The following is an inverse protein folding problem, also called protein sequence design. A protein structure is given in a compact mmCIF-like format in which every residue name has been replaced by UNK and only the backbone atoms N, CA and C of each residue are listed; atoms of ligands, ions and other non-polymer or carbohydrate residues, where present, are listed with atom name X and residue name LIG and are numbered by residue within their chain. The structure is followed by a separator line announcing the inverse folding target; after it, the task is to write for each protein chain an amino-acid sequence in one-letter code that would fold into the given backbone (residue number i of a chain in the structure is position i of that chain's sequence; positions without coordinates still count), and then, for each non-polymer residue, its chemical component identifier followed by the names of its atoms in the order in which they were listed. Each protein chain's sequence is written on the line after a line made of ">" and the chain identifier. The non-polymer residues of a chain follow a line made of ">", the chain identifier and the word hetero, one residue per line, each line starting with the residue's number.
data_IF_578286891258
#
_entry.id   IF_578286891258
#
_cell.length_a   1.000
_cell.length_b   1.000
_cell.length_c   1.000
_cell.angle_alpha   90.00
_cell.angle_beta   90.00
_cell.angle_gamma   90.00
#
_symmetry.space_group_name_H-M   'P 1'
#
loop_
_entity.id
_entity.type
_entity.pdbx_description
1 polymer ?
#
# COMPACT_ATOMS: atom_id res chain seq x y z
N UNK A 1 71.80 50.56 -9.76
CA UNK A 1 71.71 48.89 -10.17
C UNK A 1 71.22 48.10 -8.98
N UNK A 2 69.74 48.43 -8.99
CA UNK A 2 68.54 47.96 -7.29
C UNK A 2 67.97 46.93 -7.48
N UNK A 3 68.49 46.04 -7.15
CA UNK A 3 68.16 44.92 -7.08
C UNK A 3 66.50 44.52 -6.22
N UNK A 4 65.45 44.43 -6.62
CA UNK A 4 64.38 43.97 -5.85
C UNK A 4 63.81 42.41 -5.84
N UNK A 5 64.18 42.08 -4.91
CA UNK A 5 63.80 40.59 -4.39
C UNK A 5 62.27 40.71 -3.90
N UNK A 6 61.71 39.92 -4.98
CA UNK A 6 59.90 39.67 -4.69
C UNK A 6 60.17 38.09 -3.38
N UNK A 7 59.57 38.60 -1.96
CA UNK A 7 59.48 37.26 -1.63
C UNK A 7 57.97 37.16 -1.79
N UNK A 8 57.47 35.61 -2.34
CA UNK A 8 56.31 34.78 -2.51
C UNK A 8 55.95 34.48 -1.40
N UNK A 9 55.01 35.22 -0.43
CA UNK A 9 54.36 34.21 0.47
C UNK A 9 53.38 33.62 0.12
N UNK A 10 53.18 32.23 0.21
CA UNK A 10 52.34 31.20 -0.19
C UNK A 10 51.59 31.03 0.82
N UNK A 11 50.05 31.48 0.69
CA UNK A 11 49.17 31.03 1.59
C UNK A 11 48.73 29.83 1.99
N UNK A 12 49.21 28.81 2.88
CA UNK A 12 48.64 27.45 2.66
C UNK A 12 47.08 27.86 2.94
N UNK A 13 45.73 27.48 2.62
CA UNK A 13 44.41 27.83 2.98
C UNK A 13 44.26 26.10 3.17
N UNK A 14 44.18 25.70 4.49
CA UNK A 14 43.87 24.67 4.58
C UNK A 14 42.35 24.27 4.76
N UNK A 15 42.24 23.48 3.36
CA UNK A 15 40.62 23.26 3.63
C UNK A 15 40.33 22.04 5.17
N UNK A 16 39.74 22.47 6.00
CA UNK A 16 39.17 21.78 7.34
C UNK A 16 37.96 21.16 6.43
N UNK A 17 38.13 19.81 5.84
CA UNK A 17 37.13 19.09 5.59
C UNK A 17 36.19 18.58 6.86
N UNK A 18 34.99 19.39 7.06
CA UNK A 18 34.42 18.95 8.29
C UNK A 18 33.55 17.75 7.87
N UNK A 19 33.85 16.81 9.05
CA UNK A 19 33.81 15.71 9.38
C UNK A 19 32.38 15.46 8.93
N UNK A 20 32.26 14.30 8.19
CA UNK A 20 30.51 13.93 7.65
C UNK A 20 30.43 13.28 9.30
N UNK A 21 29.12 14.07 9.86
CA UNK A 21 28.71 13.27 11.29
C UNK A 21 28.74 11.88 11.14
N UNK A 22 29.56 10.84 11.62
CA UNK A 22 29.33 9.25 11.85
C UNK A 22 27.28 9.15 11.84
N UNK A 23 27.31 8.71 10.87
CA UNK A 23 25.20 8.72 11.19
C UNK A 23 25.58 7.19 12.16
N UNK A 24 24.75 7.50 13.64
CA UNK A 24 24.85 6.78 14.89
C UNK A 24 23.86 5.52 13.71
N UNK A 25 24.61 4.44 13.72
CA UNK A 25 23.95 3.55 13.56
C UNK A 25 22.70 3.46 14.00
N UNK A 26 21.60 2.88 13.18
CA UNK A 26 19.98 3.18 13.60
C UNK A 26 20.14 1.94 15.24
N UNK A 27 19.30 1.91 16.40
CA UNK A 27 19.08 1.22 17.53
C UNK A 27 19.05 -0.24 17.01
N UNK A 28 20.05 -0.99 17.71
CA UNK A 28 19.49 -2.81 17.21
C UNK A 28 18.51 -3.14 18.11
N UNK A 29 17.32 -2.99 17.65
CA UNK A 29 16.04 -3.75 18.74
C UNK A 29 16.47 -5.17 19.41
N UNK A 30 15.73 -5.08 20.51
CA UNK A 30 15.84 -6.42 21.14
C UNK A 30 14.78 -7.54 20.06
N UNK A 31 14.82 -9.01 20.43
CA UNK A 31 14.15 -9.60 19.85
C UNK A 31 12.40 -9.42 19.74
N UNK A 32 11.87 -9.41 20.91
CA UNK A 32 10.94 -8.42 21.55
C UNK A 32 10.18 -7.62 21.26
N UNK A 33 11.14 -6.20 21.18
CA UNK A 33 10.48 -5.11 20.22
C UNK A 33 10.65 -5.57 18.72
N UNK A 34 11.74 -6.06 17.77
CA UNK A 34 11.48 -6.30 16.62
C UNK A 34 10.03 -7.43 16.65
N UNK A 35 9.77 -8.77 17.09
CA UNK A 35 8.18 -9.20 17.19
C UNK A 35 7.28 -8.29 17.36
N UNK A 36 7.15 -7.21 18.32
CA UNK A 36 6.15 -6.31 18.57
C UNK A 36 6.06 -5.40 16.87
N UNK A 37 6.93 -4.85 16.23
CA UNK A 37 7.08 -4.41 15.05
C UNK A 37 6.46 -5.25 13.93
N UNK A 38 6.93 -6.39 14.28
CA UNK A 38 6.49 -7.26 13.04
C UNK A 38 4.89 -8.14 13.09
N UNK A 39 4.53 -8.25 14.26
CA UNK A 39 2.99 -8.51 14.28
C UNK A 39 2.06 -7.52 15.21
N UNK A 40 2.73 -6.56 15.78
CA UNK A 40 1.63 -5.82 16.65
C UNK A 40 1.61 -6.57 17.94
N UNK A 41 0.85 -5.93 18.73
CA UNK A 41 0.70 -6.49 20.07
C UNK A 41 -0.98 -6.52 20.24
N UNK A 42 -1.83 -6.20 19.23
CA UNK A 42 -2.80 -6.76 19.04
C UNK A 42 -3.21 -8.07 19.41
N UNK A 43 -4.24 -8.52 19.68
CA UNK A 43 -5.17 -9.88 19.99
C UNK A 43 -5.59 -9.78 18.55
N UNK A 44 -5.51 -10.96 17.29
CA UNK A 44 -5.34 -10.92 15.92
C UNK A 44 -6.68 -12.58 15.83
N UNK A 45 -6.67 -12.90 17.30
CA UNK A 45 -7.90 -14.09 17.21
C UNK A 45 -9.22 -14.05 16.95
N UNK A 46 -9.71 -12.73 16.82
CA UNK A 46 -10.99 -12.49 16.44
C UNK A 46 -11.13 -12.45 15.03
N UNK A 47 -9.91 -12.20 14.22
CA UNK A 47 -9.80 -11.82 12.97
C UNK A 47 -9.92 -12.74 12.04
N UNK A 48 -8.95 -13.91 12.79
CA UNK A 48 -8.22 -14.95 12.21
C UNK A 48 -9.40 -15.96 12.25
N UNK A 49 -10.27 -15.78 13.25
CA UNK A 49 -11.41 -17.20 13.27
C UNK A 49 -12.70 -16.57 12.88
N UNK A 50 -12.19 -15.35 12.14
CA UNK A 50 -13.74 -14.73 11.25
C UNK A 50 -14.40 -16.29 10.49
N UNK A 51 -15.92 -15.41 10.33
CA UNK A 51 -16.03 -16.67 9.23
C UNK A 51 -16.25 -16.02 8.00
N UNK A 52 -15.80 -16.31 7.36
CA UNK A 52 -15.56 -15.84 5.74
C UNK A 52 -15.76 -16.99 4.52
N UNK A 53 -16.62 -16.38 4.00
CA UNK A 53 -17.11 -17.13 2.37
C UNK A 53 -17.27 -16.35 1.46
N UNK A 54 -16.46 -16.94 0.38
CA UNK A 54 -17.12 -16.38 -1.10
C UNK A 54 -18.43 -16.32 -1.33
N UNK A 55 -19.10 -15.49 -2.16
CA UNK A 55 -20.70 -14.83 -2.55
C UNK A 55 -20.69 -14.18 -3.52
N UNK A 56 -21.87 -14.04 -4.30
CA UNK A 56 -21.94 -13.25 -5.18
C UNK A 56 -21.81 -11.88 -4.91
N UNK A 57 -21.18 -11.16 -6.22
CA UNK A 57 -20.30 -9.91 -6.09
C UNK A 57 -21.63 -8.80 -5.91
N UNK A 58 -21.23 -7.74 -5.24
CA UNK A 58 -22.38 -6.76 -5.64
C UNK A 58 -22.21 -5.92 -6.84
N UNK A 59 -23.96 -5.51 -7.37
CA UNK A 59 -23.40 -4.80 -9.03
C UNK A 59 -22.42 -3.86 -9.61
N UNK A 60 -22.25 -3.38 -8.26
CA UNK A 60 -21.53 -1.79 -8.20
C UNK A 60 -20.38 -2.18 -8.13
N UNK A 61 -19.87 -3.42 -7.14
CA UNK A 61 -17.90 -3.94 -7.24
C UNK A 61 -17.49 -4.35 -8.76
N UNK A 62 -18.92 -4.52 -9.63
CA UNK A 62 -18.44 -5.00 -11.65
C UNK A 62 -18.83 -3.50 -12.01
N UNK A 63 -17.06 -3.59 -12.82
CA UNK A 63 -16.58 -2.47 -13.68
C UNK A 63 -17.45 -2.62 -14.87
N UNK A 64 -18.03 -1.15 -15.15
CA UNK A 64 -19.00 -1.13 -16.16
C UNK A 64 -18.41 -1.65 -17.34
N UNK A 65 -19.00 -2.20 -18.36
CA UNK A 65 -18.90 -2.23 -19.83
C UNK A 65 -17.81 -3.90 -20.16
N UNK A 66 -17.36 -3.89 -21.62
CA UNK A 66 -17.16 -5.02 -21.68
C UNK A 66 -15.64 -5.51 -20.72
N UNK A 67 -15.46 -6.56 -20.13
CA UNK A 67 -14.12 -7.32 -19.81
C UNK A 67 -13.99 -8.06 -20.37
N UNK A 68 -12.84 -8.19 -20.87
CA UNK A 68 -12.40 -9.60 -21.90
C UNK A 68 -11.85 -10.90 -20.43
N UNK A 69 -11.59 -10.05 -19.18
CA UNK A 69 -11.53 -11.49 -17.74
C UNK A 69 -12.65 -11.40 -17.77
N UNK A 70 -13.95 -10.77 -17.48
CA UNK A 70 -15.36 -10.96 -17.02
C UNK A 70 -16.10 -12.04 -17.62
N UNK A 71 -15.82 -11.88 -19.27
CA UNK A 71 -16.27 -13.09 -20.08
C UNK A 71 -15.81 -13.90 -20.18
N UNK A 72 -14.91 -14.91 -19.36
CA UNK A 72 -14.33 -15.71 -19.48
C UNK A 72 -14.28 -16.66 -18.29
N UNK A 73 -14.70 -15.93 -17.23
CA UNK A 73 -14.40 -15.90 -16.03
C UNK A 73 -15.88 -16.02 -14.93
N UNK A 74 -15.31 -16.84 -13.43
CA UNK A 74 -16.07 -16.66 -12.51
C UNK A 74 -15.86 -15.50 -11.98
N UNK A 75 -16.41 -14.79 -10.82
CA UNK A 75 -16.45 -14.03 -10.01
C UNK A 75 -16.90 -14.11 -8.91
N UNK A 76 -16.24 -14.02 -7.65
CA UNK A 76 -16.95 -14.19 -6.39
C UNK A 76 -16.45 -12.81 -5.54
N UNK A 77 -17.12 -12.69 -4.67
CA UNK A 77 -16.73 -11.28 -3.65
C UNK A 77 -16.96 -12.28 -2.31
N UNK A 78 -16.32 -11.04 -1.28
CA UNK A 78 -16.26 -10.92 0.12
C UNK A 78 -15.87 -9.97 0.94
N UNK A 79 -16.16 -10.00 2.30
CA UNK A 79 -15.15 -8.74 2.98
C UNK A 79 -14.59 -9.46 4.35
N UNK A 80 -13.51 -8.79 4.59
CA UNK A 80 -12.74 -9.27 5.53
C UNK A 80 -12.56 -8.55 6.67
N UNK A 81 -12.66 -8.46 7.99
CA UNK A 81 -12.19 -7.63 8.80
C UNK A 81 -10.96 -7.69 9.59
N UNK A 82 -10.16 -6.73 9.41
CA UNK A 82 -9.33 -6.05 9.99
C UNK A 82 -9.18 -5.38 11.06
N UNK A 83 -8.43 -4.98 11.74
CA UNK A 83 -8.18 -4.15 12.80
C UNK A 83 -7.57 -2.60 12.57
N UNK A 84 -8.22 -1.79 13.24
CA UNK A 84 -7.80 0.11 12.31
C UNK A 84 -6.68 0.27 12.65
N UNK A 85 -5.71 -0.48 13.59
CA UNK A 85 -4.18 -0.15 13.75
C UNK A 85 -3.80 -2.23 14.54
N UNK A 86 -3.10 -2.46 14.54
CA UNK A 86 -2.04 -3.62 15.23
C UNK A 86 -1.48 -3.58 16.06
N UNK A 87 -1.41 -2.23 16.37
CA UNK A 87 -0.49 -1.89 17.91
C UNK A 87 -1.48 -0.93 18.57
N UNK A 88 -1.33 -1.56 19.65
CA UNK A 88 -2.07 -1.06 21.31
C UNK A 88 -4.08 -1.82 20.77
N UNK A 89 -4.50 -1.12 21.73
CA UNK A 89 -6.13 -1.95 22.17
C UNK A 89 -6.73 -0.11 22.04
N UNK A 90 -6.69 0.34 20.74
CA UNK A 90 -7.91 1.74 20.65
C UNK A 90 -8.92 1.17 20.36
N UNK A 91 -10.42 2.11 20.98
CA UNK A 91 -11.60 2.13 20.67
C UNK A 91 -12.13 3.14 19.04
N UNK A 92 -11.16 1.91 17.97
CA UNK A 92 -11.41 2.68 17.21
C UNK A 92 -12.05 1.70 16.09
N UNK A 93 -13.07 1.58 15.29
CA UNK A 93 -13.93 1.19 14.55
C UNK A 93 -12.79 0.19 13.36
N UNK A 94 -13.16 -0.90 13.31
CA UNK A 94 -12.39 -2.27 12.50
C UNK A 94 -12.40 -1.56 10.49
N UNK A 95 -11.96 -2.08 10.09
CA UNK A 95 -12.18 -1.96 8.50
C UNK A 95 -12.27 -3.38 8.33
N UNK A 96 -13.30 -3.20 7.17
CA UNK A 96 -13.81 -4.24 6.07
C UNK A 96 -13.50 -4.10 5.00
N UNK A 97 -12.69 -4.64 4.44
CA UNK A 97 -11.76 -4.84 3.38
C UNK A 97 -12.60 -5.53 2.49
N UNK A 98 -12.85 -5.07 1.09
CA UNK A 98 -13.57 -5.87 0.19
C UNK A 98 -12.59 -6.37 -0.65
N UNK A 99 -13.17 -7.81 -1.01
CA UNK A 99 -12.24 -8.63 -1.80
C UNK A 99 -12.75 -9.38 -3.11
N UNK A 100 -12.12 -9.50 -4.00
CA UNK A 100 -12.76 -10.20 -4.99
C UNK A 100 -11.76 -11.61 -5.61
N UNK A 101 -12.30 -12.71 -5.72
CA UNK A 101 -11.31 -13.72 -6.75
C UNK A 101 -12.25 -13.75 -8.17
N UNK A 102 -11.40 -13.36 -9.15
CA UNK A 102 -11.93 -14.30 -10.30
C UNK A 102 -11.32 -15.57 -10.82
N UNK A 103 -11.71 -16.29 -11.25
CA UNK A 103 -11.55 -17.89 -11.84
C UNK A 103 -11.97 -18.07 -13.14
N UNK A 104 -10.87 -18.47 -13.89
CA UNK A 104 -10.85 -18.41 -15.59
C UNK A 104 -12.12 -19.82 -15.54
N UNK A 105 -12.79 -19.59 -16.32
CA UNK A 105 -13.82 -21.27 -16.52
C UNK A 105 -12.91 -21.93 -16.77
N UNK A 106 -13.21 -23.34 -16.43
CA UNK A 106 -12.64 -24.50 -16.79
C UNK A 106 -11.57 -24.57 -16.41
N UNK A 107 -10.85 -23.27 -15.18
CA UNK A 107 -9.48 -23.70 -14.91
C UNK A 107 -9.53 -24.95 -13.41
N UNK A 108 -8.27 -25.81 -13.58
CA UNK A 108 -8.82 -27.23 -12.41
C UNK A 108 -7.67 -26.12 -11.22
N UNK A 109 -7.86 -24.74 -11.13
CA UNK A 109 -7.24 -24.20 -10.02
C UNK A 109 -7.58 -24.65 -8.20
N UNK A 110 -6.70 -24.89 -7.47
CA UNK A 110 -7.23 -25.29 -6.64
C UNK A 110 -7.84 -23.74 -5.72
N UNK A 111 -8.89 -23.55 -4.72
CA UNK A 111 -9.77 -22.87 -4.63
C UNK A 111 -8.99 -22.24 -3.51
N UNK A 112 -8.20 -23.00 -2.99
CA UNK A 112 -7.32 -23.05 -1.47
C UNK A 112 -5.82 -21.82 -1.65
N UNK A 113 -5.41 -21.90 -2.81
CA UNK A 113 -4.27 -21.19 -3.34
C UNK A 113 -5.05 -19.84 -4.22
N UNK A 114 -4.17 -19.02 -4.56
CA UNK A 114 -4.32 -17.69 -5.18
C UNK A 114 -3.17 -16.77 -5.08
N UNK A 115 -3.66 -15.89 -6.47
CA UNK A 115 -1.84 -14.64 -6.47
C UNK A 115 -3.22 -13.50 -6.26
N UNK A 116 -2.67 -12.73 -5.20
CA UNK A 116 -3.12 -11.31 -4.95
C UNK A 116 -2.49 -10.63 -5.48
N UNK A 117 -3.17 -9.24 -5.82
CA UNK A 117 -3.13 -8.52 -6.88
C UNK A 117 -3.37 -7.12 -6.07
N UNK A 118 -2.09 -6.20 -6.33
CA UNK A 118 -2.51 -4.53 -6.19
C UNK A 118 -2.00 -3.68 -7.26
N UNK A 119 -2.43 -3.19 -7.93
CA UNK A 119 -2.17 -1.99 -8.61
C UNK A 119 -1.51 -0.66 -8.30
N UNK A 120 -1.11 -0.35 -6.70
CA UNK A 120 -0.53 0.44 -6.61
C UNK A 120 -1.43 2.05 -6.39
N UNK A 121 -1.11 2.74 -6.81
CA UNK A 121 -1.35 4.65 -6.58
C UNK A 121 -0.66 5.35 -5.75
N UNK A 122 -0.89 5.62 -4.67
CA UNK A 122 -1.54 4.57 -3.42
C UNK A 122 -3.07 4.59 -4.36
N UNK A 123 -4.22 4.15 -3.72
CA UNK A 123 -5.40 4.60 -3.77
C UNK A 123 -5.81 3.64 -4.73
N UNK A 124 -5.20 2.56 -5.36
CA UNK A 124 -5.69 1.86 -6.61
C UNK A 124 -6.68 0.68 -6.17
N UNK A 125 -7.98 0.21 -6.93
CA UNK A 125 -8.58 -0.84 -6.78
C UNK A 125 -8.19 -1.88 -6.58
N UNK A 126 -7.66 -3.19 -6.22
CA UNK A 126 -7.18 -3.97 -6.23
C UNK A 126 -8.80 -5.19 -6.86
N UNK A 127 -9.59 -4.96 -6.73
CA UNK A 127 -10.85 -5.16 -7.04
C UNK A 127 -11.13 -4.96 -8.78
N UNK A 128 -11.18 -3.59 -9.28
CA UNK A 128 -11.02 -3.25 -10.71
C UNK A 128 -9.50 -4.01 -11.50
N UNK A 129 -8.70 -3.75 -10.64
CA UNK A 129 -7.48 -4.93 -11.15
C UNK A 129 -7.99 -6.12 -11.97
N UNK A 130 -8.01 -6.63 -10.73
CA UNK A 130 -8.82 -8.47 -11.51
C UNK A 130 -9.42 -8.44 -12.56
N UNK A 131 -10.32 -7.57 -12.34
CA UNK A 131 -11.46 -8.06 -13.65
C UNK A 131 -11.02 -7.16 -14.85
N UNK A 132 -9.88 -6.06 -14.82
CA UNK A 132 -9.29 -5.26 -16.09
C UNK A 132 -7.85 -6.29 -16.62
N UNK A 133 -7.25 -6.54 -15.73
CA UNK A 133 -6.02 -7.16 -16.16
C UNK A 133 -6.00 -8.55 -16.68
N UNK A 134 -5.00 -8.56 -17.75
CA UNK A 134 -4.71 -9.47 -18.65
C UNK A 134 -3.81 -9.98 -19.00
N UNK A 135 -4.17 -10.72 -17.57
CA UNK A 135 -2.46 -11.86 -17.53
C UNK A 135 -2.69 -13.17 -18.38
N UNK A 136 -1.21 -13.65 -18.09
CA UNK A 136 -1.46 -15.00 -19.43
C UNK A 136 -2.04 -16.09 -18.77
N UNK A 137 -2.82 -16.55 -20.02
CA UNK A 137 -3.32 -17.71 -19.69
C UNK A 137 -3.04 -18.89 -19.37
N UNK A 138 -1.84 -19.24 -18.88
CA UNK A 138 -1.08 -20.38 -18.02
C UNK A 138 -1.56 -19.56 -16.90
N UNK A 139 -1.47 -18.87 -16.40
CA UNK A 139 -1.48 -18.04 -14.79
C UNK A 139 -2.73 -18.01 -14.84
N UNK A 140 -3.78 -18.06 -15.20
CA UNK A 140 -5.39 -17.78 -14.87
C UNK A 140 -5.83 -19.44 -15.32
N UNK A 141 -5.35 -20.39 -15.62
CA UNK A 141 -5.21 -21.58 -15.66
C UNK A 141 -5.00 -22.27 -14.48
N UNK A 142 -4.16 -22.11 -13.69
CA UNK A 142 -3.60 -22.40 -12.79
C UNK A 142 -3.82 -21.43 -11.23
N UNK A 143 -4.17 -20.50 -11.69
CA UNK A 143 -4.50 -19.50 -9.73
C UNK A 143 -5.98 -18.85 -9.91
N UNK A 144 -6.53 -18.96 -8.74
CA UNK A 144 -7.69 -17.56 -9.26
C UNK A 144 -6.36 -16.60 -8.53
N UNK A 145 -7.15 -15.15 -9.33
CA UNK A 145 -6.73 -13.62 -9.02
C UNK A 145 -7.27 -13.23 -8.23
N UNK A 146 -6.95 -12.66 -6.86
CA UNK A 146 -7.73 -11.91 -5.83
C UNK A 146 -6.80 -10.99 -5.71
N UNK A 147 -8.05 -9.68 -5.96
CA UNK A 147 -8.18 -8.65 -5.75
C UNK A 147 -8.37 -7.96 -4.72
N UNK A 148 -7.97 -7.04 -3.90
CA UNK A 148 -8.00 -6.59 -2.69
C UNK A 148 -8.36 -5.17 -2.67
N UNK A 149 -9.25 -4.39 -2.10
CA UNK A 149 -8.99 -2.88 -1.82
C UNK A 149 -8.50 -2.73 -0.47
N UNK A 150 -7.20 -2.05 -0.80
CA UNK A 150 -6.67 -1.55 0.60
C UNK A 150 -7.57 -0.62 1.57
N UNK A 151 -7.24 -0.58 2.55
CA UNK A 151 -8.39 0.46 3.77
C UNK A 151 -8.28 1.69 3.42
N UNK A 152 -9.81 2.25 3.40
CA UNK A 152 -9.84 3.28 2.74
C UNK A 152 -10.06 3.80 1.06
N UNK A 153 -9.80 2.46 0.42
CA UNK A 153 -9.79 2.69 -1.36
C UNK A 153 -11.17 1.91 -1.55
N UNK A 154 -11.66 2.29 -2.62
CA UNK A 154 -12.72 1.70 -3.19
C UNK A 154 -13.81 1.38 -2.08
N UNK A 155 -13.78 -0.23 -1.98
CA UNK A 155 -15.43 -0.28 -1.37
C UNK A 155 -14.51 -1.02 0.25
N UNK A 156 -13.43 -0.59 0.82
CA UNK A 156 -12.82 -0.75 1.82
C UNK A 156 -13.08 0.35 2.96
N UNK A 157 -14.17 0.09 3.60
CA UNK A 157 -14.14 1.14 4.61
C UNK A 157 -14.31 0.83 6.15
N UNK A 158 -14.28 1.74 7.20
CA UNK A 158 -15.19 1.02 8.57
C UNK A 158 -15.88 0.31 8.46
N UNK A 159 -15.93 -0.64 9.62
CA UNK A 159 -17.23 -1.23 9.64
C UNK A 159 -18.15 -0.95 10.35
N UNK A 160 -18.37 0.29 10.55
CA UNK A 160 -19.25 0.94 11.21
C UNK A 160 -20.16 1.94 9.80
N UNK A 161 -19.54 1.94 8.72
CA UNK A 161 -19.99 2.88 7.81
C UNK A 161 -19.11 4.01 7.59
N UNK A 162 -18.52 4.62 8.57
CA UNK A 162 -17.70 5.64 8.49
C UNK A 162 -16.66 5.44 7.02
N UNK A 163 -16.56 6.67 6.22
CA UNK A 163 -16.06 7.01 4.96
C UNK A 163 -14.88 7.45 5.11
N UNK A 164 -14.07 7.35 4.61
CA UNK A 164 -12.47 7.74 4.63
C UNK A 164 -12.51 8.98 3.43
N UNK A 165 -12.75 10.38 3.01
CA UNK A 165 -13.01 11.47 1.97
C UNK A 165 -12.10 12.58 2.60
N UNK A 166 -11.52 12.81 1.82
CA UNK A 166 -10.62 14.29 2.01
C UNK A 166 -10.89 15.45 1.41
N UNK A 167 -11.52 15.34 0.23
CA UNK A 167 -12.08 16.61 -0.75
C UNK A 167 -13.07 15.52 -2.09
N UNK A 168 -13.86 16.06 -2.79
CA UNK A 168 -14.64 15.42 -3.80
C UNK A 168 -13.52 15.97 -4.91
N UNK A 169 -13.73 15.58 -6.05
CA UNK A 169 -12.65 15.64 -7.40
C UNK A 169 -12.71 17.05 -7.63
N UNK A 170 -13.62 17.69 -7.61
CA UNK A 170 -14.23 19.63 -7.80
C UNK A 170 -12.78 20.35 -6.84
N UNK A 171 -12.73 19.72 -5.93
CA UNK A 171 -12.49 20.74 -4.51
C UNK A 171 -10.98 20.43 -4.62
N UNK A 172 -10.44 18.95 -4.84
CA UNK A 172 -9.11 18.56 -5.37
C UNK A 172 -7.77 19.80 -6.16
N UNK A 173 -9.05 19.61 -7.46
CA UNK A 173 -8.33 20.49 -8.50
C UNK A 173 -8.35 22.22 -8.06
N UNK A 174 -8.88 21.97 -7.33
CA UNK A 174 -8.99 23.89 -6.50
C UNK A 174 -7.88 24.28 -5.78
N UNK A 175 -6.97 23.31 -5.54
CA UNK A 175 -5.79 22.74 -4.53
C UNK A 175 -4.67 23.14 -5.54
N UNK A 176 -4.96 21.86 -6.50
CA UNK A 176 -3.77 21.81 -7.18
C UNK A 176 -3.64 22.46 -8.89
N UNK A 177 -3.91 24.12 -9.40
CA UNK A 177 -4.48 24.80 -10.42
C UNK A 177 -2.83 24.25 -11.17
N UNK A 178 -1.43 24.27 -10.91
CA UNK A 178 -0.26 24.11 -11.33
C UNK A 178 0.43 23.50 -10.95
N UNK A 179 0.48 22.38 -11.65
CA UNK A 179 1.29 20.58 -11.40
C UNK A 179 2.99 20.84 -11.98
N UNK A 180 3.57 22.08 -12.46
CA UNK A 180 4.77 22.19 -12.90
C UNK A 180 4.71 23.91 -12.91
N UNK A 181 5.73 23.86 -11.48
CA UNK A 181 5.69 25.10 -11.58
C UNK A 181 6.86 25.99 -12.30
N UNK A 182 6.57 27.14 -12.66
CA UNK A 182 8.08 27.63 -13.65
C UNK A 182 8.78 28.91 -12.94
N UNK A 183 8.14 28.81 -11.67
CA UNK A 183 8.56 30.17 -10.74
C UNK A 183 8.53 29.72 -9.32
N UNK A 184 9.33 30.48 -8.27
CA UNK A 184 9.14 30.66 -7.04
C UNK A 184 8.11 31.03 -6.28
N UNK A 185 7.12 31.97 -6.68
CA UNK A 185 5.39 32.41 -6.56
C UNK A 185 5.07 31.16 -6.86
N UNK A 186 4.76 30.50 -7.76
CA UNK A 186 4.17 29.49 -8.69
C UNK A 186 4.24 28.08 -7.59
N UNK A 187 5.43 28.05 -6.95
CA UNK A 187 5.56 26.96 -6.38
C UNK A 187 5.13 27.21 -5.03
N UNK A 188 5.44 28.25 -4.45
CA UNK A 188 4.53 29.08 -2.86
C UNK A 188 3.42 28.27 -3.48
N UNK A 189 2.25 28.51 -4.39
CA UNK A 189 1.17 28.41 -4.30
C UNK A 189 0.50 27.17 -4.28
N UNK A 190 1.95 26.27 -4.77
CA UNK A 190 1.27 24.84 -5.43
C UNK A 190 1.75 24.06 -3.68
N UNK A 191 2.53 24.90 -3.05
CA UNK A 191 3.31 24.62 -1.46
C UNK A 191 1.72 24.66 -0.92
N UNK A 192 1.14 25.74 -0.77
CA UNK A 192 -0.37 26.39 -0.36
C UNK A 192 -1.28 25.56 -0.04
N UNK A 193 -1.36 25.37 -1.49
CA UNK A 193 -1.98 24.42 -1.73
C UNK A 193 -2.53 22.79 -1.41
N UNK A 194 -1.27 22.30 -1.07
CA UNK A 194 -0.68 21.04 -0.92
C UNK A 194 -1.03 20.98 0.73
N UNK A 195 -0.71 21.73 1.51
CA UNK A 195 -1.11 21.86 3.12
C UNK A 195 -2.37 22.08 3.47
N UNK A 196 -2.83 22.63 2.19
CA UNK A 196 -4.73 23.02 2.55
C UNK A 196 -5.07 21.87 1.86
N UNK A 197 -5.03 21.16 1.54
CA UNK A 197 -5.39 20.18 0.98
C UNK A 197 -5.55 18.82 1.78
N UNK A 198 -4.06 18.90 2.58
CA UNK A 198 -3.42 17.86 3.46
C UNK A 198 -4.32 18.08 4.83
N UNK A 199 -4.93 19.67 5.12
CA UNK A 199 -5.14 19.83 6.64
C UNK A 199 -6.38 19.35 6.23
N UNK A 200 -7.36 19.72 5.26
CA UNK A 200 -8.84 19.37 5.45
C UNK A 200 -8.76 17.92 5.26
N UNK A 201 -8.23 16.95 4.63
CA UNK A 201 -8.03 15.50 4.72
C UNK A 201 -7.79 15.49 6.14
N UNK A 202 -6.70 15.68 6.95
CA UNK A 202 -6.88 15.53 8.46
C UNK A 202 -8.14 15.76 8.97
N UNK A 203 -8.55 17.06 8.87
CA UNK A 203 -9.41 17.51 9.54
C UNK A 203 -10.78 16.48 9.94
N UNK A 204 -11.27 16.08 8.62
CA UNK A 204 -12.57 15.67 7.98
C UNK A 204 -12.17 13.86 8.73
N UNK A 205 -11.00 13.22 9.18
CA UNK A 205 -10.43 11.93 9.02
C UNK A 205 -10.15 11.90 10.27
N UNK A 206 -10.60 11.57 11.13
CA UNK A 206 -10.34 11.52 12.63
C UNK A 206 -8.77 10.36 12.74
N UNK A 207 -9.00 9.39 11.74
CA UNK A 207 -8.57 8.21 12.12
C UNK A 207 -7.82 7.87 10.78
N UNK A 208 -7.04 9.19 9.81
CA UNK A 208 -6.16 8.84 8.73
C UNK A 208 -5.21 8.43 9.11
N UNK A 209 -4.30 8.40 10.18
CA UNK A 209 -3.65 7.95 10.67
C UNK A 209 -3.48 6.34 10.63
N UNK A 210 -4.36 5.56 10.44
CA UNK A 210 -4.09 3.82 10.69
C UNK A 210 -4.43 3.69 8.97
N UNK A 211 -4.23 4.57 8.23
CA UNK A 211 -3.63 4.39 6.43
C UNK A 211 -2.40 4.11 6.13
N UNK A 212 -1.53 3.85 7.04
CA UNK A 212 -0.13 3.29 6.80
C UNK A 212 0.13 2.40 5.94
N UNK A 213 0.80 2.09 5.31
CA UNK A 213 1.61 1.01 4.37
C UNK A 213 1.97 -0.48 5.54
N UNK A 214 2.67 -0.07 6.63
CA UNK A 214 2.57 -1.22 7.39
C UNK A 214 1.44 -1.73 7.48
N UNK A 215 0.45 -1.04 7.97
CA UNK A 215 -1.24 -1.80 8.52
C UNK A 215 -1.53 -2.27 6.97
N UNK A 216 -1.45 -1.74 5.68
CA UNK A 216 -1.94 -2.04 4.32
C UNK A 216 -0.67 -3.77 4.47
N UNK A 217 0.25 -4.07 4.54
CA UNK A 217 0.71 -4.97 4.77
C UNK A 217 0.42 -6.07 5.74
N UNK A 218 0.03 -5.65 6.69
CA UNK A 218 -0.32 -6.71 7.77
C UNK A 218 -1.68 -7.11 7.46
N UNK A 219 -2.59 -6.14 6.73
CA UNK A 219 -4.15 -6.81 6.02
C UNK A 219 -3.40 -7.42 5.34
N UNK A 220 -2.47 -7.51 4.86
CA UNK A 220 -2.14 -8.29 3.49
C UNK A 220 -2.05 -10.02 3.77
N UNK A 221 -1.03 -9.62 5.23
CA UNK A 221 -1.13 -10.89 5.82
C UNK A 221 -2.34 -11.83 6.81
N UNK A 222 -3.32 -10.57 7.29
CA UNK A 222 -4.19 -11.52 7.37
C UNK A 222 -5.28 -11.90 6.44
N UNK A 223 -5.36 -10.83 5.37
CA UNK A 223 -6.30 -11.76 4.05
C UNK A 223 -5.56 -13.08 3.70
N UNK A 224 -4.30 -13.57 3.58
CA UNK A 224 -3.63 -14.58 3.39
C UNK A 224 -4.17 -15.31 4.15
N UNK A 225 -4.19 -15.52 5.32
CA UNK A 225 -4.40 -16.65 6.39
C UNK A 225 -5.93 -16.83 6.60
N UNK A 226 -6.66 -15.63 6.58
CA UNK A 226 -8.08 -15.91 5.87
C UNK A 226 -8.96 -16.70 5.08
N UNK A 227 -8.40 -16.23 3.47
CA UNK A 227 -8.53 -16.42 2.46
C UNK A 227 -7.44 -17.61 1.88
N UNK A 228 -6.37 -17.95 2.22
CA UNK A 228 -5.51 -19.03 1.73
C UNK A 228 -4.78 -19.59 2.37
N UNK A 229 -5.69 -20.85 3.81
CA UNK A 229 -5.67 -20.93 5.16
C UNK A 229 -3.79 -21.75 4.74
N UNK A 230 -2.99 -21.88 5.35
CA UNK A 230 -1.97 -22.63 5.31
C UNK A 230 -1.00 -22.06 4.04
N UNK A 231 -1.43 -21.31 3.28
CA UNK A 231 -0.42 -21.21 2.07
C UNK A 231 0.67 -19.96 2.33
N UNK A 232 1.50 -19.67 1.76
CA UNK A 232 2.23 -18.72 1.42
C UNK A 232 1.71 -17.86 0.64
N UNK A 233 2.34 -16.12 0.92
CA UNK A 233 1.81 -15.25 0.27
C UNK A 233 2.12 -15.37 -1.81
N UNK A 234 1.24 -15.12 -2.78
CA UNK A 234 2.05 -15.14 -3.53
C UNK A 234 1.26 -13.92 -4.20
N UNK A 235 1.93 -12.28 -4.56
CA UNK A 235 1.48 -11.55 -4.70
C UNK A 235 2.16 -10.88 -6.29
N UNK A 236 1.62 -9.89 -7.10
CA UNK A 236 2.00 -9.18 -8.04
C UNK A 236 1.28 -7.85 -7.74
N UNK A 237 2.46 -6.90 -7.54
CA UNK A 237 2.51 -5.45 -6.92
C UNK A 237 2.69 -4.57 -8.04
N UNK A 238 1.79 -3.83 -8.60
CA UNK A 238 2.69 -2.56 -9.32
C UNK A 238 3.02 -1.23 -8.47
N UNK A 239 3.42 -0.55 -9.25
CA UNK A 239 4.26 0.76 -8.94
C UNK A 239 4.21 0.67 -6.98
N UNK A 240 3.44 1.59 -6.35
CA UNK A 240 3.24 1.74 -5.26
C UNK A 240 2.54 0.10 -4.16
N UNK A 241 2.31 -0.64 -5.23
CA UNK A 241 1.29 -1.77 -4.34
C UNK A 241 3.19 -3.20 -4.53
N UNK A 242 4.15 -2.77 -5.07
CA UNK A 242 5.61 -3.19 -4.65
C UNK A 242 5.93 -2.49 -3.52
N UNK A 243 6.16 -1.17 -2.97
CA UNK A 243 6.01 -1.21 -1.44
C UNK A 243 5.22 -1.46 -0.74
N UNK A 244 3.94 -1.81 -0.89
CA UNK A 244 3.06 -3.17 -0.09
C UNK A 244 4.39 -4.20 0.15
N UNK A 245 4.36 -4.85 -0.76
CA UNK A 245 5.38 -5.81 -1.20
C UNK A 245 6.41 -5.98 -0.51
N UNK A 246 7.10 -5.10 -0.93
CA UNK A 246 8.74 -4.92 0.20
C UNK A 246 8.62 -4.70 1.96
N UNK A 247 7.40 -3.92 2.49
CA UNK A 247 6.84 -3.91 3.13
C UNK A 247 7.00 -5.28 4.19
N UNK A 248 5.41 -5.95 3.25
CA UNK A 248 4.86 -7.68 3.46
C UNK A 248 6.55 -8.63 3.79
N UNK A 249 7.79 -8.70 2.72
CA UNK A 249 8.38 -9.26 3.08
C UNK A 249 8.99 -8.94 3.78
N UNK A 250 9.35 -7.42 4.38
CA UNK A 250 10.21 -7.61 6.09
C UNK A 250 9.16 -7.66 7.11
N UNK A 251 7.91 -7.21 7.10
CA UNK A 251 7.32 -7.92 8.22
C UNK A 251 7.43 -9.62 8.16
N UNK A 252 6.95 -9.85 7.32
CA UNK A 252 6.44 -11.42 7.43
C UNK A 252 7.30 -12.25 6.21
N UNK A 253 8.61 -12.56 6.98
CA UNK A 253 9.67 -13.44 6.29
C UNK A 253 9.06 -14.84 5.69
N UNK A 254 8.93 -15.55 6.36
CA UNK A 254 7.98 -16.81 6.35
C UNK A 254 6.79 -16.55 5.98
N UNK A 255 6.06 -16.27 6.13
CA UNK A 255 4.64 -16.23 4.70
C UNK A 255 5.36 -15.89 3.16
N UNK A 256 6.33 -15.11 2.84
CA UNK A 256 6.58 -15.23 1.49
C UNK A 256 6.57 -16.36 0.11
N UNK A 257 5.64 -15.83 -0.38
CA UNK A 257 5.98 -17.45 -1.64
C UNK A 257 6.67 -16.79 -3.34
N UNK A 258 5.54 -16.56 -3.73
CA UNK A 258 6.28 -15.92 -4.99
C UNK A 258 5.51 -14.25 -5.42
N UNK A 259 6.79 -13.71 -4.90
CA UNK A 259 6.42 -12.30 -5.24
C UNK A 259 6.98 -11.44 -6.75
N UNK A 260 5.76 -10.71 -7.61
CA UNK A 260 6.54 -9.45 -8.44
C UNK A 260 6.37 -8.60 -8.22
N UNK A 261 7.65 -7.87 -8.33
CA UNK A 261 7.25 -6.32 -8.43
C UNK A 261 7.19 -5.52 -9.77
N UNK A 262 6.65 -5.04 -10.21
CA UNK A 262 6.35 -4.24 -11.16
C UNK A 262 5.98 -3.03 -11.34
N UNK A 263 6.97 -2.39 -12.09
CA UNK A 263 7.97 -1.08 -12.02
C UNK A 263 8.05 -0.31 -10.51
N UNK A 264 9.11 -1.20 -9.52
CA UNK A 264 9.15 -0.97 -8.13
C UNK A 264 9.39 0.89 -8.19
N UNK A 265 8.80 1.14 -7.00
CA UNK A 265 9.06 2.38 -6.32
C UNK A 265 10.22 2.25 -5.37
N UNK A 266 11.20 3.40 -5.29
CA UNK A 266 11.94 3.70 -3.93
C UNK A 266 11.10 4.25 -3.06
N UNK A 267 11.42 3.53 -1.63
CA UNK A 267 11.09 3.67 -0.35
C UNK A 267 11.66 4.89 0.23
#
# INVERSE_FOLDING_TARGET
>A
MIRFSLVASAAVVALTLAACTTATEPPVLSEEETALLMTGDRDLTPYLNQDFSWGSCPTDWIVEGPSAVLAQSEVECGTVLVPATYQGNQDIPDFSLAVMRVIRDGAESNPTTGIFINPGGPGGSGLEQVQTSNFPKELHDEFPFIGFDPRGVGFSDFSDGTEIECSDELDYISYFQEGSPASEAELDVLVEGSDAYYQDCVDANPYWWTLSTDNVARDLDLLRQVITPGETLNFIGASYGTTIAGRYVSLFPEGVGKVVFDSPTTV
#
